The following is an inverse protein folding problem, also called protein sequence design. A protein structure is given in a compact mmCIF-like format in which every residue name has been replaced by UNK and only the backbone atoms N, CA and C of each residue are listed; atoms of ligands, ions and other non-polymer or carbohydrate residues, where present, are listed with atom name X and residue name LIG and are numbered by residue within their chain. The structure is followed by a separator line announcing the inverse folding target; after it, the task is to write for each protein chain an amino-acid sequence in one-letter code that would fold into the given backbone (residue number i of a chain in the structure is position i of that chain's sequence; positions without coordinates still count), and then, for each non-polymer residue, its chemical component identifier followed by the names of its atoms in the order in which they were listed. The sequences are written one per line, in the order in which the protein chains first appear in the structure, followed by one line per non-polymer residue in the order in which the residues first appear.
data_IF_352462551715
#
_entry.id   IF_352462551715
#
_cell.length_a   1.000
_cell.length_b   1.000
_cell.length_c   1.000
_cell.angle_alpha   90.00
_cell.angle_beta   90.00
_cell.angle_gamma   90.00
#
_symmetry.space_group_name_H-M   'P 1'
#
loop_
_entity.id
_entity.type
_entity.pdbx_description
1 polymer ?
#
# COMPACT_ATOMS: atom_id res chain seq x y z
N UNK A 1 -25.30 13.31 -12.98
CA UNK A 1 -25.95 12.32 -12.57
C UNK A 1 -24.95 11.29 -12.23
N UNK A 2 -23.42 11.01 -12.67
CA UNK A 2 -22.44 10.42 -12.17
C UNK A 2 -21.43 11.56 -11.22
N UNK A 3 -21.41 12.20 -11.59
CA UNK A 3 -20.71 13.54 -10.65
C UNK A 3 -21.47 13.15 -8.97
N UNK A 4 -22.61 13.22 -8.64
CA UNK A 4 -23.63 12.79 -7.41
C UNK A 4 -23.27 11.42 -7.02
N UNK A 5 -23.28 10.56 -8.04
CA UNK A 5 -22.80 9.23 -7.60
C UNK A 5 -21.20 8.88 -7.02
N UNK A 6 -20.19 10.09 -7.86
CA UNK A 6 -18.75 10.04 -7.23
C UNK A 6 -18.83 10.71 -5.96
N UNK A 7 -19.51 11.73 -5.45
CA UNK A 7 -19.81 12.21 -4.70
C UNK A 7 -19.66 11.18 -3.46
N UNK A 8 -21.19 10.39 -3.63
CA UNK A 8 -21.63 9.28 -2.37
C UNK A 8 -20.70 8.31 -2.38
N UNK A 9 -19.74 8.00 -3.28
CA UNK A 9 -18.42 6.76 -3.58
C UNK A 9 -17.47 7.71 -2.88
N UNK A 10 -17.31 8.74 -2.56
CA UNK A 10 -16.23 9.36 -1.60
C UNK A 10 -16.78 9.19 -0.08
N UNK A 11 -17.95 9.68 -0.09
CA UNK A 11 -18.18 8.84 1.75
C UNK A 11 -17.93 8.09 1.92
N UNK A 12 -18.45 7.03 1.03
CA UNK A 12 -18.61 5.37 1.29
C UNK A 12 -17.21 4.92 1.31
N UNK A 13 -16.59 5.50 0.66
CA UNK A 13 -15.01 4.84 0.42
C UNK A 13 -14.46 5.37 1.92
N UNK A 14 -14.69 6.52 1.89
CA UNK A 14 -13.93 6.96 3.62
C UNK A 14 -14.57 6.18 4.56
N UNK A 15 -15.67 5.56 4.86
CA UNK A 15 -16.08 4.86 5.79
C UNK A 15 -15.60 3.60 5.67
N UNK A 16 -15.82 2.82 4.68
CA UNK A 16 -14.89 1.52 4.02
C UNK A 16 -13.29 1.92 4.28
N UNK A 17 -12.93 2.17 4.33
CA UNK A 17 -11.46 3.00 4.37
C UNK A 17 -11.34 2.97 6.13
N UNK A 18 -12.01 3.54 6.67
CA UNK A 18 -12.37 3.46 8.32
C UNK A 18 -12.33 2.28 9.01
N UNK A 19 -13.73 1.93 8.70
CA UNK A 19 -14.10 0.43 9.36
C UNK A 19 -13.14 -0.55 9.14
N UNK A 20 -12.04 -0.40 7.85
CA UNK A 20 -10.39 -1.16 7.61
C UNK A 20 -9.99 -1.41 8.76
N UNK A 21 -9.37 -0.55 8.55
CA UNK A 21 -8.39 0.58 9.44
C UNK A 21 -8.51 0.17 11.00
N UNK A 22 -9.91 0.62 11.62
CA UNK A 22 -10.23 -0.09 13.42
C UNK A 22 -10.24 -1.48 13.25
N UNK A 23 -10.80 -1.88 12.03
CA UNK A 23 -10.78 -3.52 12.06
C UNK A 23 -9.37 -4.39 12.30
N UNK A 24 -8.33 -3.89 11.34
CA UNK A 24 -7.14 -4.19 11.29
C UNK A 24 -6.47 -4.13 12.57
N UNK A 25 -6.79 -2.84 13.44
CA UNK A 25 -6.21 -2.73 14.78
C UNK A 25 -6.82 -3.58 15.67
N UNK A 26 -8.15 -3.64 15.55
CA UNK A 26 -8.77 -4.50 16.64
C UNK A 26 -8.04 -6.07 16.70
N UNK A 27 -8.01 -6.43 15.42
CA UNK A 27 -7.14 -7.80 15.20
C UNK A 27 -6.19 -7.94 15.43
N UNK A 28 -5.32 -6.70 15.28
CA UNK A 28 -3.68 -6.94 15.93
C UNK A 28 -3.47 -6.64 17.22
N UNK A 29 -4.53 -6.27 17.99
CA UNK A 29 -4.22 -5.51 19.80
C UNK A 29 -4.91 -7.19 19.90
N UNK A 30 -6.13 -7.71 19.44
CA UNK A 30 -6.34 -8.54 20.20
C UNK A 30 -5.65 -10.35 19.91
N UNK A 31 -4.96 -10.31 18.98
CA UNK A 31 -4.19 -11.73 18.44
C UNK A 31 -2.83 -11.39 18.48
N UNK A 32 -1.91 -10.16 18.44
CA UNK A 32 -0.54 -9.85 19.22
C UNK A 32 0.00 -8.87 20.23
N UNK A 33 -1.10 -8.58 21.28
CA UNK A 33 -1.09 -7.72 22.16
C UNK A 33 -2.03 -8.35 23.34
N UNK A 34 -2.74 -9.59 22.90
CA UNK A 34 -4.25 -9.95 24.30
C UNK A 34 -5.05 -8.74 24.71
N UNK A 35 -5.09 -8.03 24.14
CA UNK A 35 -5.98 -6.82 24.14
C UNK A 35 -6.95 -6.75 23.74
N UNK A 36 -8.28 -6.06 23.72
CA UNK A 36 -9.28 -5.91 23.12
C UNK A 36 -9.23 -4.18 22.96
N UNK A 37 -8.52 -3.55 21.83
CA UNK A 37 -8.46 -2.16 22.37
C UNK A 37 -9.00 -1.95 20.55
N UNK A 38 -9.23 -0.57 20.74
CA UNK A 38 -9.14 0.03 19.18
C UNK A 38 -8.06 1.09 18.41
N UNK A 39 -7.27 1.46 19.60
CA UNK A 39 -6.17 1.94 19.75
C UNK A 39 -4.85 1.29 19.20
N UNK A 40 -4.16 2.34 18.02
CA UNK A 40 -2.98 1.78 17.73
C UNK A 40 -1.99 1.45 18.58
N UNK A 41 -1.39 0.20 18.43
CA UNK A 41 -0.27 0.24 19.01
C UNK A 41 0.71 -0.16 18.13
N UNK A 42 2.08 0.33 18.32
CA UNK A 42 3.28 0.32 17.74
C UNK A 42 3.86 -1.32 17.48
N UNK A 43 4.27 -2.07 16.73
CA UNK A 43 5.02 -3.05 16.21
C UNK A 43 6.57 -3.01 17.13
N UNK A 44 6.79 -1.42 17.08
CA UNK A 44 8.02 -2.09 18.09
C UNK A 44 8.19 -2.19 19.66
N UNK A 45 6.53 -2.05 19.79
CA UNK A 45 6.27 -2.50 21.08
C UNK A 45 6.19 -3.94 21.60
N UNK A 46 6.28 -4.57 20.10
CA UNK A 46 5.71 -6.37 20.11
C UNK A 46 6.76 -7.06 21.13
N UNK A 47 6.85 -7.69 21.83
CA UNK A 47 7.56 -8.68 22.22
C UNK A 47 7.68 -10.03 21.74
N UNK A 48 8.47 -10.62 20.61
CA UNK A 48 8.54 -11.79 19.86
C UNK A 48 8.41 -13.08 20.07
N UNK A 49 7.56 -13.72 20.60
CA UNK A 49 7.53 -15.01 21.08
C UNK A 49 6.78 -15.90 20.07
N UNK A 50 6.95 -17.07 20.89
CA UNK A 50 5.71 -17.96 20.29
C UNK A 50 4.38 -18.03 19.55
N UNK A 51 3.77 -17.19 20.62
CA UNK A 51 2.09 -16.73 20.32
C UNK A 51 2.34 -16.04 18.70
N UNK A 52 2.98 -15.46 18.50
CA UNK A 52 3.08 -15.07 16.86
C UNK A 52 3.19 -15.67 16.09
N UNK A 53 3.42 -16.60 15.86
CA UNK A 53 3.08 -17.93 15.13
C UNK A 53 2.00 -18.75 15.18
N UNK A 54 1.27 -18.52 16.47
CA UNK A 54 -0.22 -19.22 16.77
C UNK A 54 -0.98 -17.97 15.84
N UNK A 55 -0.88 -16.74 15.87
CA UNK A 55 -1.67 -15.64 15.84
C UNK A 55 -1.85 -16.01 14.09
N UNK A 56 -0.31 -15.72 13.45
CA UNK A 56 -0.43 -15.58 11.75
C UNK A 56 -0.63 -16.62 11.01
N UNK A 57 -0.43 -17.90 11.83
CA UNK A 57 -1.25 -18.93 11.26
C UNK A 57 -2.74 -19.36 11.75
N UNK A 58 -2.85 -19.21 12.19
CA UNK A 58 -4.42 -18.69 12.82
C UNK A 58 -5.18 -18.05 11.59
N UNK A 59 -4.56 -16.61 11.84
CA UNK A 59 -5.03 -15.74 10.37
C UNK A 59 -4.86 -16.27 9.02
N UNK A 60 -3.77 -17.00 8.30
CA UNK A 60 -3.54 -17.61 7.39
C UNK A 60 -4.96 -18.70 7.43
N UNK A 61 -5.05 -19.53 8.24
CA UNK A 61 -6.17 -20.48 8.19
C UNK A 61 -7.68 -19.99 7.53
N UNK A 62 -7.60 -19.34 8.23
CA UNK A 62 -9.28 -17.95 8.24
C UNK A 62 -8.96 -17.61 6.47
N UNK A 63 -7.75 -17.16 6.46
CA UNK A 63 -7.78 -16.38 4.99
C UNK A 63 -7.53 -17.74 4.04
N UNK A 64 -7.55 -18.88 4.46
CA UNK A 64 -7.74 -19.69 2.97
C UNK A 64 -8.92 -20.47 3.48
N UNK A 65 -9.14 -20.79 4.33
CA UNK A 65 -10.90 -20.65 4.36
C UNK A 65 -11.98 -20.14 3.39
N UNK A 66 -11.93 -18.60 3.88
CA UNK A 66 -12.38 -17.37 3.20
C UNK A 66 -12.10 -17.68 1.46
N UNK A 67 -11.04 -17.94 1.21
CA UNK A 67 -10.52 -18.44 -0.53
C UNK A 67 -10.94 -19.03 -1.18
N UNK A 68 -11.51 -20.48 -0.28
CA UNK A 68 -12.84 -21.45 -0.88
C UNK A 68 -13.55 -20.47 -1.28
N UNK A 69 -14.73 -19.53 -0.29
CA UNK A 69 -15.83 -19.07 -0.59
C UNK A 69 -15.86 -17.96 -1.87
N UNK A 70 -14.57 -16.78 -1.33
CA UNK A 70 -14.35 -16.01 -2.47
C UNK A 70 -13.02 -16.35 -3.30
N UNK A 71 -12.08 -16.85 -4.23
CA UNK A 71 -11.21 -16.97 -4.76
C UNK A 71 -10.21 -15.58 -5.11
N UNK A 72 -10.91 -14.81 -5.16
CA UNK A 72 -11.03 -13.64 -6.00
C UNK A 72 -10.23 -12.86 -4.45
N UNK A 73 -10.28 -13.12 -3.73
CA UNK A 73 -9.45 -12.69 -2.51
C UNK A 73 -7.68 -12.70 -2.43
N UNK A 74 -7.00 -13.31 -3.11
CA UNK A 74 -6.32 -14.06 -3.36
C UNK A 74 -5.53 -12.96 -4.02
N UNK A 75 -3.97 -12.66 -3.82
CA UNK A 75 -3.41 -11.44 -4.65
C UNK A 75 -3.63 -9.68 -4.14
N UNK A 76 -3.23 -9.22 -4.96
CA UNK A 76 -2.31 -7.11 -4.55
C UNK A 76 -3.46 -6.56 -4.46
N UNK A 77 -4.89 -7.06 -5.28
CA UNK A 77 -5.80 -5.76 -5.31
C UNK A 77 -6.17 -5.14 -7.09
N UNK A 78 -4.85 -4.23 -6.92
CA UNK A 78 -5.01 -3.20 -8.28
C UNK A 78 -4.97 -4.11 -9.32
N UNK A 79 -4.11 -4.87 -9.86
CA UNK A 79 -4.37 -5.96 -11.16
C UNK A 79 -5.47 -6.52 -11.55
N UNK A 80 -6.24 -7.08 -10.47
CA UNK A 80 -7.65 -7.45 -10.47
C UNK A 80 -8.74 -5.92 -10.81
N UNK A 81 -8.51 -5.19 -10.36
CA UNK A 81 -9.55 -3.85 -11.07
C UNK A 81 -8.92 -3.39 -12.02
N UNK A 82 -8.13 -3.66 -12.41
CA UNK A 82 -7.39 -3.69 -14.14
C UNK A 82 -7.97 -4.71 -15.04
N UNK A 83 -8.11 -5.60 -14.49
CA UNK A 83 -8.30 -6.84 -15.31
C UNK A 83 -10.24 -6.49 -15.03
N UNK A 84 -10.49 -6.27 -14.41
CA UNK A 84 -12.13 -5.74 -14.45
C UNK A 84 -12.43 -5.20 -15.29
N UNK A 85 -11.82 -3.86 -15.88
CA UNK A 85 -11.66 -2.98 -16.47
C UNK A 85 -11.39 -3.06 -17.86
N UNK A 86 -10.78 -3.76 -18.10
CA UNK A 86 -9.81 -4.25 -19.33
C UNK A 86 -11.02 -5.42 -19.74
N UNK A 87 -11.17 -6.75 -19.27
CA UNK A 87 -11.73 -7.67 -19.51
C UNK A 87 -13.38 -8.07 -19.09
N UNK A 88 -14.08 -7.59 -17.96
CA UNK A 88 -15.32 -7.60 -17.41
C UNK A 88 -16.05 -6.58 -17.53
N UNK A 89 -16.10 -5.73 -18.42
CA UNK A 89 -16.81 -4.70 -19.01
C UNK A 89 -17.07 -3.58 -17.01
N UNK A 90 -16.23 -3.60 -16.57
CA UNK A 90 -16.05 -3.02 -14.74
C UNK A 90 -16.83 -3.71 -14.46
N UNK A 91 -17.18 -4.94 -14.64
CA UNK A 91 -18.20 -5.20 -13.27
C UNK A 91 -17.08 -6.60 -12.52
N UNK A 92 -17.65 -6.32 -11.21
CA UNK A 92 -16.74 -7.02 -9.57
C UNK A 92 -18.17 -7.38 -9.25
N UNK A 93 -18.06 -8.92 -8.64
CA UNK A 93 -18.43 -9.82 -7.87
C UNK A 93 -19.21 -8.99 -6.43
N UNK A 94 -20.17 -9.01 -6.31
CA UNK A 94 -20.60 -8.13 -4.95
C UNK A 94 -19.79 -9.37 -3.58
N UNK A 95 -19.60 -10.93 -3.90
CA UNK A 95 -18.42 -10.96 -2.57
C UNK A 95 -17.06 -10.75 -2.62
N UNK A 96 -16.92 -9.86 -4.03
CA UNK A 96 -15.16 -9.35 -3.60
C UNK A 96 -15.49 -8.18 -2.57
N UNK A 97 -16.32 -7.26 -2.88
CA UNK A 97 -16.39 -6.50 -1.95
C UNK A 97 -16.51 -6.03 -0.41
N UNK A 98 -16.91 -7.57 -0.16
CA UNK A 98 -17.43 -7.90 1.75
C UNK A 98 -15.74 -9.05 1.92
N UNK A 99 -15.31 -9.74 0.96
CA UNK A 99 -14.31 -10.80 1.22
C UNK A 99 -12.70 -10.25 1.16
N UNK A 100 -12.66 -9.33 0.58
CA UNK A 100 -11.38 -8.82 0.33
C UNK A 100 -11.02 -8.41 1.62
N UNK A 101 -11.87 -6.63 1.77
CA UNK A 101 -11.50 -5.95 3.28
C UNK A 101 -11.64 -7.15 4.49
N UNK A 102 -12.22 -8.25 4.49
CA UNK A 102 -12.09 -9.43 5.55
C UNK A 102 -10.94 -9.93 5.98
N UNK A 103 -10.43 -10.46 4.67
CA UNK A 103 -9.70 -11.01 4.42
C UNK A 103 -8.04 -10.32 5.30
N UNK A 104 -8.22 -9.12 4.41
CA UNK A 104 -7.07 -8.11 4.83
C UNK A 104 -6.74 -7.68 5.98
N UNK A 105 -7.74 -7.72 6.88
CA UNK A 105 -8.17 -7.57 8.04
C UNK A 105 -7.35 -8.58 8.76
N UNK A 106 -8.18 -9.31 8.71
CA UNK A 106 -7.12 -10.51 9.47
C UNK A 106 -5.27 -10.72 8.87
N UNK A 107 -5.46 -10.78 7.77
CA UNK A 107 -4.13 -10.26 7.24
C UNK A 107 -3.27 -9.66 8.02
N UNK A 108 -3.44 -8.90 8.10
CA UNK A 108 -2.74 -7.90 8.37
C UNK A 108 -2.82 -7.43 9.86
N UNK A 109 -3.69 -7.94 10.34
CA UNK A 109 -4.02 -7.94 11.89
C UNK A 109 -3.63 -9.08 12.40
N UNK A 110 -3.41 -9.88 11.56
CA UNK A 110 -2.33 -11.18 12.65
C UNK A 110 -0.80 -11.28 11.98
N UNK A 111 -0.42 -9.83 11.77
CA UNK A 111 1.08 -9.70 11.53
C UNK A 111 1.35 -10.10 9.95
N UNK A 112 0.40 -10.12 9.14
CA UNK A 112 1.15 -9.88 7.69
C UNK A 112 1.49 -8.55 7.33
N UNK A 113 2.87 -8.41 6.35
CA UNK A 113 3.10 -7.62 5.80
C UNK A 113 2.73 -7.01 5.23
N UNK A 114 1.50 -6.45 4.93
CA UNK A 114 0.25 -6.18 3.85
C UNK A 114 -0.20 -4.38 4.33
N UNK A 115 -0.23 -3.71 2.79
CA UNK A 115 -0.86 -2.13 3.16
C UNK A 115 -2.11 -2.78 3.34
N UNK A 116 -2.86 -1.95 3.72
CA UNK A 116 -4.49 -1.82 4.27
C UNK A 116 -4.76 -1.27 2.59
N UNK A 117 -4.33 -0.48 2.06
CA UNK A 117 -4.39 0.39 1.27
C UNK A 117 -4.99 -0.27 -0.38
N UNK A 118 -4.66 -1.58 -0.80
CA UNK A 118 -4.89 -1.92 -2.00
C UNK A 118 -6.19 -2.71 -2.08
N UNK A 119 -6.67 -3.12 -0.30
CA UNK A 119 -7.80 -3.37 -0.34
C UNK A 119 -9.11 -2.79 -0.58
N UNK A 120 -8.63 -1.59 0.32
CA UNK A 120 -9.10 -0.33 0.14
C UNK A 120 -10.01 0.56 -1.06
N UNK A 121 -8.80 0.52 -1.90
CA UNK A 121 -9.25 0.64 -3.65
C UNK A 121 -9.94 -0.52 -3.77
N UNK A 122 -9.52 -1.74 -4.20
CA UNK A 122 -10.68 -2.70 -4.51
C UNK A 122 -11.66 -2.36 -3.97
N UNK A 123 -12.25 -2.45 -2.70
CA UNK A 123 -13.38 -2.32 -2.04
C UNK A 123 -14.27 -1.19 -2.72
N UNK A 124 -13.62 -0.27 -2.49
CA UNK A 124 -14.00 1.28 -3.26
C UNK A 124 -14.26 1.32 -4.61
N UNK A 125 -13.54 0.47 -5.22
CA UNK A 125 -13.56 0.27 -6.69
C UNK A 125 -15.09 -0.52 -7.03
N UNK A 126 -15.01 -2.32 -6.30
CA UNK A 126 -16.34 -2.31 -6.26
C UNK A 126 -17.54 -2.10 -6.02
N UNK A 127 -17.66 -1.25 -4.89
CA UNK A 127 -18.67 -0.47 -4.41
C UNK A 127 -19.54 0.38 -5.78
N UNK A 128 -18.38 0.98 -5.92
CA UNK A 128 -18.80 2.07 -7.09
C UNK A 128 -19.08 1.06 -8.75
N UNK A 129 -18.52 -0.05 -9.19
CA UNK A 129 -18.86 -1.29 -9.81
C UNK A 129 -20.27 -1.63 -9.67
N UNK A 130 -20.66 -1.98 -8.53
CA UNK A 130 -22.03 -2.56 -8.17
C UNK A 130 -23.15 -1.67 -8.38
N UNK A 131 -23.25 -0.40 -7.75
CA UNK A 131 -23.70 0.81 -7.77
C UNK A 131 -24.36 1.02 -9.91
N UNK A 132 -22.93 0.97 -10.35
CA UNK A 132 -23.05 0.53 -12.22
C UNK A 132 -23.84 -0.44 -12.15
N UNK A 133 -23.94 -1.61 -11.97
CA UNK A 133 -24.77 -2.73 -12.24
C UNK A 133 -25.87 -2.87 -11.92
N UNK A 134 -26.46 -1.96 -11.01
CA UNK A 134 -27.95 -1.89 -10.46
C UNK A 134 -28.45 -0.61 -11.89
N UNK A 135 -28.26 0.54 -11.97
CA UNK A 135 -28.21 1.73 -13.05
C UNK A 135 -28.13 1.40 -14.01
N UNK A 136 -29.26 1.88 -15.12
CA UNK A 136 -29.11 1.94 -16.20
C UNK A 136 -27.77 3.01 -16.66
N UNK A 137 -26.70 2.18 -16.42
CA UNK A 137 -25.35 3.05 -16.71
C UNK A 137 -24.51 2.33 -17.95
N UNK A 138 -24.12 2.95 -19.23
CA UNK A 138 -23.17 2.52 -19.84
C UNK A 138 -21.69 1.62 -19.45
N UNK A 139 -21.14 0.78 -19.87
CA UNK A 139 -20.20 0.13 -19.44
C UNK A 139 -18.69 0.76 -19.80
N UNK A 140 -18.54 1.92 -19.83
CA UNK A 140 -17.66 3.12 -20.06
C UNK A 140 -18.35 4.09 -18.57
N UNK A 141 -19.64 4.64 -18.39
CA UNK A 141 -19.75 5.03 -17.73
C UNK A 141 -19.76 4.45 -15.70
N UNK A 142 -19.92 2.84 -16.04
CA UNK A 142 -19.39 1.92 -14.70
C UNK A 142 -17.95 1.96 -14.71
N UNK A 143 -17.44 1.99 -16.04
CA UNK A 143 -15.45 2.20 -15.79
C UNK A 143 -15.22 3.38 -14.67
N UNK A 144 -15.97 4.55 -15.04
CA UNK A 144 -15.97 5.95 -14.49
C UNK A 144 -16.30 5.49 -12.98
N UNK A 145 -17.14 4.79 -12.50
CA UNK A 145 -17.89 4.31 -11.22
C UNK A 145 -16.79 3.68 -10.44
N UNK A 146 -16.31 2.74 -11.42
CA UNK A 146 -15.06 1.87 -10.68
C UNK A 146 -13.91 2.78 -10.33
N UNK A 147 -13.37 3.54 -11.24
CA UNK A 147 -12.40 4.38 -10.99
C UNK A 147 -12.96 5.06 -9.87
N UNK A 148 -13.81 6.16 -10.05
CA UNK A 148 -14.27 6.87 -8.76
C UNK A 148 -14.50 6.39 -7.64
N UNK A 149 -15.05 5.23 -7.08
CA UNK A 149 -14.85 4.55 -5.69
C UNK A 149 -13.57 3.91 -5.58
N UNK A 150 -12.49 3.67 -6.24
CA UNK A 150 -11.25 2.91 -5.82
C UNK A 150 -9.76 3.93 -6.19
N UNK A 151 -10.43 5.36 -6.69
CA UNK A 151 -9.69 7.00 -6.21
C UNK A 151 -10.12 7.25 -4.89
N UNK A 152 -11.38 7.50 -4.72
CA UNK A 152 -12.37 7.29 -3.39
C UNK A 152 -11.04 6.65 -2.19
N UNK A 153 -11.04 5.61 -2.30
CA UNK A 153 -10.84 4.12 -1.07
C UNK A 153 -8.82 5.17 -1.39
N UNK A 154 -7.82 5.33 -2.46
CA UNK A 154 -7.01 5.84 -1.87
C UNK A 154 -6.86 6.98 -1.24
N UNK A 155 -7.46 8.06 -1.75
CA UNK A 155 -7.35 9.20 -0.94
C UNK A 155 -8.46 9.24 0.25
N UNK A 156 -9.07 8.56 0.74
CA UNK A 156 -9.78 7.79 1.83
C UNK A 156 -8.58 7.88 2.86
N UNK A 157 -7.48 6.63 2.60
CA UNK A 157 -6.58 5.89 3.25
C UNK A 157 -5.35 7.31 3.32
N UNK A 158 -5.04 7.78 2.24
CA UNK A 158 -3.90 8.63 2.45
C UNK A 158 -3.74 9.76 2.72
N UNK A 159 -5.05 10.63 2.49
CA UNK A 159 -5.09 12.11 2.39
C UNK A 159 -4.66 12.52 1.14
N UNK A 160 -4.40 12.43 -0.09
CA UNK A 160 -3.72 12.39 -1.17
C UNK A 160 -4.99 11.89 -2.11
N UNK A 161 -5.67 12.85 -2.43
CA UNK A 161 -7.02 13.48 -3.52
C UNK A 161 -5.69 13.40 -4.77
N UNK A 162 -4.96 14.43 -5.02
CA UNK A 162 -4.59 14.60 -6.32
C UNK A 162 -3.70 13.22 -6.90
N UNK A 163 -2.85 12.43 -6.02
CA UNK A 163 -2.91 11.32 -6.31
C UNK A 163 -3.57 10.07 -7.17
N UNK A 164 -4.31 10.27 -5.97
CA UNK A 164 -5.50 9.34 -6.52
C UNK A 164 -6.37 9.23 -7.63
N UNK A 165 -6.42 10.85 -8.39
CA UNK A 165 -7.19 11.04 -9.46
C UNK A 165 -5.74 10.35 -10.57
N UNK A 166 -4.90 11.08 -10.40
CA UNK A 166 -3.39 10.68 -11.22
C UNK A 166 -3.60 9.28 -11.62
N UNK A 167 -3.29 8.55 -10.05
CA UNK A 167 -3.41 6.79 -10.13
C UNK A 167 -4.71 6.42 -10.96
N UNK A 168 -5.89 6.56 -10.78
CA UNK A 168 -7.25 6.06 -11.56
C UNK A 168 -6.38 6.60 -13.31
N UNK A 169 -6.66 7.75 -13.55
CA UNK A 169 -6.35 8.15 -14.92
C UNK A 169 -5.25 7.42 -15.93
N UNK A 170 -3.80 7.13 -14.69
CA UNK A 170 -2.50 6.53 -15.45
C UNK A 170 -2.89 5.08 -15.54
N UNK A 171 -3.23 3.73 -14.34
CA UNK A 171 -3.47 3.07 -13.94
C UNK A 171 -4.78 2.04 -14.59
N UNK A 172 -6.37 2.92 -14.08
CA UNK A 172 -7.53 2.22 -14.50
C UNK A 172 -7.98 2.52 -15.67
N UNK A 173 -7.72 3.69 -15.80
CA UNK A 173 -9.07 4.58 -16.99
C UNK A 173 -8.15 4.14 -18.62
N UNK A 174 -7.05 4.87 -18.09
CA UNK A 174 -5.85 5.03 -19.91
C UNK A 174 -6.66 5.94 -20.20
N UNK A 175 -7.31 6.79 -20.04
CA UNK A 175 -8.20 8.12 -20.58
C UNK A 175 -7.95 9.46 -20.10
N UNK A 176 -7.91 10.34 -20.27
CA UNK A 176 -8.05 12.19 -20.58
C UNK A 176 -8.87 12.76 -20.34
N UNK A 177 -10.45 12.18 -20.20
CA UNK A 177 -11.73 12.81 -20.85
C UNK A 177 -12.48 13.71 -19.35
N UNK A 178 -12.92 14.97 -19.62
CA UNK A 178 -13.61 15.39 -18.42
C UNK A 178 -14.67 14.87 -18.31
N UNK A 179 -15.60 13.81 -18.60
CA UNK A 179 -16.51 13.22 -18.01
C UNK A 179 -15.66 12.00 -17.60
N UNK A 180 -14.50 11.99 -17.55
CA UNK A 180 -14.05 11.00 -16.40
C UNK A 180 -13.38 11.77 -14.95
N UNK A 181 -12.91 12.66 -15.51
CA UNK A 181 -12.00 13.42 -14.53
C UNK A 181 -12.82 14.44 -13.39
N UNK A 182 -14.22 14.47 -13.82
CA UNK A 182 -15.12 15.75 -12.89
C UNK A 182 -15.57 14.68 -11.86
N UNK A 183 -15.90 13.37 -12.44
CA UNK A 183 -16.20 12.80 -11.47
C UNK A 183 -15.08 12.08 -10.18
N UNK A 184 -14.25 11.65 -11.04
CA UNK A 184 -13.30 11.80 -10.02
C UNK A 184 -12.50 12.74 -8.83
N UNK A 185 -12.33 13.52 -9.95
CA UNK A 185 -12.43 14.72 -8.92
C UNK A 185 -13.03 14.95 -7.87
N UNK A 186 -14.10 14.90 -7.93
CA UNK A 186 -15.29 14.96 -6.84
C UNK A 186 -15.20 13.94 -5.84
N UNK A 187 -15.03 12.35 -6.23
CA UNK A 187 -15.12 11.22 -5.47
C UNK A 187 -13.67 11.82 -4.09
N UNK A 188 -12.56 12.00 -5.11
CA UNK A 188 -11.54 11.50 -4.20
C UNK A 188 -11.49 13.57 -3.46
N UNK A 189 -11.96 14.23 -3.58
CA UNK A 189 -11.95 15.70 -2.79
C UNK A 189 -12.63 15.38 -1.45
N UNK A 190 -14.05 14.58 -1.53
CA UNK A 190 -15.05 14.07 -0.64
C UNK A 190 -14.38 13.12 0.22
N UNK A 191 -13.81 11.91 -0.64
CA UNK A 191 -12.68 10.91 -0.20
C UNK A 191 -11.57 11.49 0.95
N UNK A 192 -11.07 12.53 0.50
CA UNK A 192 -10.12 13.57 1.08
C UNK A 192 -10.64 14.42 2.37
N UNK A 193 -11.19 14.88 2.47
CA UNK A 193 -12.12 15.36 3.58
C UNK A 193 -13.23 14.67 4.50
N UNK A 194 -13.43 13.06 4.25
CA UNK A 194 -13.07 12.09 4.82
C UNK A 194 -12.17 12.24 5.54
N UNK A 195 -11.41 12.22 5.12
CA UNK A 195 -10.08 11.63 5.38
C UNK A 195 -9.36 11.98 6.69
N UNK A 196 -9.44 13.93 5.90
CA UNK A 196 -9.54 14.47 7.75
C UNK A 196 -10.38 14.85 8.46
N UNK A 197 -11.47 14.55 8.28
CA UNK A 197 -12.48 14.73 9.16
C UNK A 197 -12.71 12.74 10.54
N UNK A 198 -12.20 11.78 9.81
CA UNK A 198 -11.62 10.87 10.12
C UNK A 198 -10.73 10.08 10.99
N UNK A 199 -9.58 10.74 9.94
CA UNK A 199 -8.03 10.14 10.77
C UNK A 199 -7.07 11.53 11.07
N UNK A 200 -7.79 12.86 10.86
CA UNK A 200 -7.16 13.87 11.56
C UNK A 200 -6.40 15.31 9.90
N UNK A 201 -6.24 15.86 9.93
CA UNK A 201 -5.80 17.15 9.31
C UNK A 201 -4.33 17.12 9.19
N UNK A 202 -3.26 17.33 8.24
CA UNK A 202 -2.00 17.40 8.25
C UNK A 202 -1.31 16.10 7.03
N UNK A 203 -0.18 16.52 6.42
CA UNK A 203 0.51 15.19 5.70
C UNK A 203 0.27 13.98 6.38
N UNK A 204 0.65 13.11 5.87
CA UNK A 204 0.77 11.60 6.22
C UNK A 204 2.25 11.25 7.34
N UNK A 205 3.20 11.64 6.25
CA UNK A 205 4.25 11.96 7.13
C UNK A 205 5.05 13.36 7.45
N UNK A 206 4.93 13.18 8.88
CA UNK A 206 6.02 14.75 9.02
C UNK A 206 6.94 14.82 8.73
N UNK A 207 7.84 15.09 7.77
CA UNK A 207 8.86 15.22 8.02
C UNK A 207 9.80 16.83 8.38
N UNK A 208 11.19 17.02 8.18
CA UNK A 208 11.86 18.08 8.71
C UNK A 208 11.70 18.89 6.91
N UNK A 209 12.34 20.08 6.60
CA UNK A 209 12.04 20.65 5.71
C UNK A 209 13.67 20.28 5.26
N UNK A 210 13.74 19.21 4.79
CA UNK A 210 14.91 19.02 3.27
C UNK A 210 15.20 20.31 3.06
N UNK A 211 17.02 20.36 2.63
CA UNK A 211 17.35 21.50 1.66
C UNK A 211 17.48 20.17 0.34
N UNK A 212 16.02 20.70 -0.66
CA UNK A 212 16.38 19.55 -1.99
C UNK A 212 17.00 20.38 -3.00
N UNK A 213 17.53 21.86 -2.41
CA UNK A 213 17.67 22.82 -3.55
C UNK A 213 19.58 23.08 -3.61
N UNK A 214 19.31 22.99 -4.85
CA UNK A 214 20.77 23.11 -5.56
C UNK A 214 20.46 21.80 -7.02
N UNK A 215 21.43 22.14 -7.97
CA UNK A 215 21.72 21.38 -9.04
C UNK A 215 22.47 20.47 -8.89
N UNK A 216 23.12 20.88 -8.00
CA UNK A 216 24.45 19.91 -7.68
C UNK A 216 24.14 19.04 -6.74
N UNK A 217 22.69 19.04 -6.18
CA UNK A 217 22.54 17.44 -5.70
C UNK A 217 21.50 16.61 -6.60
N UNK A 218 21.22 16.96 -7.90
CA UNK A 218 20.38 16.30 -8.84
C UNK A 218 21.23 15.13 -9.49
N UNK A 219 22.68 15.23 -9.34
CA UNK A 219 23.31 13.77 -9.59
C UNK A 219 23.64 12.89 -8.89
N UNK A 220 23.48 13.05 -7.21
CA UNK A 220 23.13 12.08 -6.79
C UNK A 220 21.51 11.84 -6.38
N UNK A 221 20.17 12.34 -6.54
CA UNK A 221 19.03 11.93 -7.19
C UNK A 221 19.25 11.07 -8.65
N UNK A 222 19.93 11.19 -9.78
CA UNK A 222 19.97 10.18 -10.76
C UNK A 222 20.62 9.27 -10.15
N UNK A 223 21.57 8.95 -9.55
CA UNK A 223 22.20 7.92 -9.11
C UNK A 223 20.98 6.81 -8.17
N UNK A 224 20.61 7.59 -7.02
CA UNK A 224 19.66 7.37 -6.54
C UNK A 224 18.12 6.45 -7.63
N UNK A 225 17.59 6.93 -8.16
CA UNK A 225 16.86 6.90 -9.62
C UNK A 225 17.21 5.49 -10.01
N UNK A 226 18.31 5.50 -10.60
CA UNK A 226 18.98 4.36 -11.51
C UNK A 226 18.69 2.85 -10.36
N UNK A 227 19.69 3.05 -9.06
CA UNK A 227 19.57 2.59 -7.92
C UNK A 227 18.10 2.03 -7.53
N UNK A 228 16.68 2.67 -7.22
CA UNK A 228 15.51 2.71 -7.38
C UNK A 228 14.82 1.84 -8.24
N UNK A 229 15.43 1.87 -9.63
CA UNK A 229 15.16 1.09 -10.90
C UNK A 229 15.38 0.14 -10.76
N UNK A 230 16.29 -0.64 -10.12
CA UNK A 230 16.94 -1.89 -9.94
C UNK A 230 16.43 -2.08 -8.69
N UNK A 231 15.86 -1.74 -7.69
CA UNK A 231 15.37 -2.35 -6.46
C UNK A 231 13.98 -2.73 -7.04
N UNK A 232 13.01 -2.19 -7.87
CA UNK A 232 12.10 -2.25 -8.27
C UNK A 232 12.03 -3.69 -9.21
N UNK A 233 13.00 -3.37 -9.75
CA UNK A 233 13.38 -4.85 -10.38
C UNK A 233 13.48 -6.20 -9.64
N UNK A 234 14.24 -5.86 -8.29
CA UNK A 234 14.37 -7.19 -7.35
C UNK A 234 13.32 -7.46 -7.10
N UNK A 235 12.14 -6.32 -6.30
CA UNK A 235 10.98 -6.65 -5.43
C UNK A 235 9.99 -7.46 -6.75
N UNK A 236 9.84 -7.43 -7.83
CA UNK A 236 9.15 -7.56 -8.69
C UNK A 236 9.52 -9.17 -9.43
N UNK A 237 10.88 -9.37 -9.71
CA UNK A 237 11.04 -10.55 -9.89
C UNK A 237 11.41 -11.22 -8.75
N UNK A 238 11.91 -10.77 -7.86
CA UNK A 238 11.86 -11.69 -6.43
C UNK A 238 10.20 -11.74 -6.15
N UNK A 239 9.32 -11.40 -5.77
CA UNK A 239 8.19 -12.05 -5.90
C UNK A 239 7.43 -13.08 -6.90
N UNK A 240 7.81 -13.11 -8.48
CA UNK A 240 7.25 -14.15 -9.00
C UNK A 240 8.27 -15.35 -8.39
N UNK A 241 9.27 -15.14 -8.26
CA UNK A 241 10.41 -16.21 -7.86
C UNK A 241 10.04 -16.88 -6.98
N UNK A 242 9.25 -16.08 -5.78
CA UNK A 242 8.61 -16.54 -4.61
C UNK A 242 7.13 -17.42 -5.16
N UNK A 243 6.36 -16.68 -5.62
CA UNK A 243 5.44 -17.70 -6.23
C UNK A 243 5.46 -18.82 -7.12
N UNK A 244 6.74 -18.94 -7.55
CA UNK A 244 7.02 -20.51 -8.32
C UNK A 244 7.39 -20.91 -7.57
N UNK A 245 8.03 -20.99 -6.53
CA UNK A 245 8.41 -21.64 -5.59
C UNK A 245 7.45 -22.39 -4.81
N UNK A 246 6.20 -21.50 -4.25
CA UNK A 246 4.96 -21.89 -3.82
C UNK A 246 4.43 -22.90 -4.60
N UNK A 247 4.31 -22.68 -6.15
CA UNK A 247 3.40 -23.57 -6.88
C UNK A 247 4.09 -24.97 -7.25
N UNK A 248 5.71 -24.83 -6.90
CA UNK A 248 6.61 -26.44 -6.98
C UNK A 248 5.87 -27.11 -5.38
N UNK A 249 5.92 -26.78 -4.71
CA UNK A 249 5.42 -27.37 -3.14
C UNK A 249 4.56 -28.59 -3.03
N UNK A 250 4.78 -29.68 -2.81
CA UNK A 250 4.06 -30.94 -2.92
C UNK A 250 3.27 -30.78 -1.94
N UNK A 251 2.32 -29.48 -1.79
CA UNK A 251 0.95 -29.34 -0.82
C UNK A 251 -0.24 -28.87 -1.50
N UNK A 252 -1.28 -28.70 -1.17
CA UNK A 252 -2.17 -27.89 -1.85
C UNK A 252 -2.12 -26.33 -1.76
N UNK A 253 -2.65 -25.84 -2.55
CA UNK A 253 -2.77 -24.16 -2.38
C UNK A 253 -3.76 -23.86 -1.20
N UNK A 254 -4.32 -24.73 -0.24
CA UNK A 254 -5.13 -24.63 0.77
C UNK A 254 -4.12 -24.37 2.16
N UNK A 255 -2.65 -24.61 1.58
CA UNK A 255 -1.69 -24.63 2.85
C UNK A 255 -0.74 -23.69 2.78
N UNK A 256 -0.72 -23.31 1.47
CA UNK A 256 0.31 -21.92 1.20
C UNK A 256 0.10 -20.65 2.06
N UNK A 257 -0.93 -19.99 2.22
CA UNK A 257 -1.05 -18.99 3.49
C UNK A 257 -0.38 -19.42 4.30
N UNK A 258 -0.55 -20.54 5.36
CA UNK A 258 -0.35 -21.09 6.33
C UNK A 258 1.43 -21.20 6.65
N UNK A 259 1.99 -21.62 5.48
CA UNK A 259 3.40 -21.81 5.01
C UNK A 259 4.17 -20.19 4.85
N UNK A 260 3.45 -19.09 4.51
CA UNK A 260 3.67 -17.76 3.99
C UNK A 260 3.44 -17.46 5.86
N UNK A 261 3.03 -17.58 6.56
CA UNK A 261 2.82 -17.68 7.84
C UNK A 261 3.76 -17.40 8.85
N UNK A 262 4.13 -19.05 8.83
CA UNK A 262 5.76 -19.56 9.27
C UNK A 262 7.03 -18.60 8.66
N UNK A 263 6.40 -18.12 7.35
CA UNK A 263 7.87 -17.55 6.72
C UNK A 263 8.00 -16.21 7.46
N UNK A 264 6.97 -15.16 7.42
CA UNK A 264 6.47 -14.04 7.77
C UNK A 264 6.90 -13.65 9.07
N UNK A 265 6.21 -14.54 9.91
CA UNK A 265 6.34 -14.64 11.86
C UNK A 265 7.65 -15.32 11.72
N UNK A 266 8.61 -15.71 11.55
CA UNK A 266 10.24 -15.93 11.57
C UNK A 266 11.17 -14.81 11.43
N UNK A 267 10.61 -13.99 10.37
CA UNK A 267 11.35 -12.42 10.12
C UNK A 267 10.83 -11.90 10.91
N UNK A 268 9.56 -11.88 11.59
CA UNK A 268 8.96 -10.74 12.83
C UNK A 268 9.67 -10.90 14.32
N UNK A 269 10.28 -12.17 14.29
CA UNK A 269 11.11 -12.62 15.51
C UNK A 269 12.23 -11.77 15.79
N UNK A 270 12.92 -11.85 14.87
CA UNK A 270 14.53 -10.54 14.53
C UNK A 270 13.73 -9.40 13.86
N UNK A 271 12.77 -8.88 13.16
CA UNK A 271 12.36 -7.50 13.07
C UNK A 271 11.23 -7.60 12.92
N UNK A 272 10.66 -7.06 14.54
CA UNK A 272 8.82 -7.41 14.75
C UNK A 272 8.13 -6.12 13.61
N UNK A 273 9.15 -4.75 13.31
CA UNK A 273 8.67 -3.57 12.97
C UNK A 273 8.42 -3.90 10.89
N UNK A 274 9.08 -4.73 10.47
CA UNK A 274 8.96 -5.61 9.68
C UNK A 274 7.51 -5.75 9.14
N UNK A 275 6.83 -6.58 10.16
CA UNK A 275 5.43 -6.65 10.10
C UNK A 275 4.10 -6.04 10.11
N UNK A 276 3.04 -6.42 9.81
CA UNK A 276 1.90 -4.82 9.82
C UNK A 276 2.11 -4.04 8.98
N UNK A 277 1.85 -2.74 8.73
CA UNK A 277 1.39 -1.70 7.45
C UNK A 277 2.92 -1.26 7.44
N UNK A 278 3.47 -0.69 8.77
CA UNK A 278 4.97 -0.07 8.65
C UNK A 278 4.46 1.43 8.72
N UNK A 279 3.70 2.14 8.88
CA UNK A 279 3.80 3.35 8.46
C UNK A 279 4.44 4.35 9.63
N UNK A 280 4.50 3.65 11.17
CA UNK A 280 5.11 4.39 12.46
C UNK A 280 7.11 4.41 11.63
N UNK A 281 6.76 2.97 11.17
CA UNK A 281 8.11 2.77 10.63
C UNK A 281 8.82 3.59 9.40
N UNK A 282 7.81 3.90 8.39
CA UNK A 282 8.49 4.90 7.37
C UNK A 282 8.31 6.39 8.04
N UNK A 283 7.63 6.71 8.76
CA UNK A 283 8.00 7.82 9.41
C UNK A 283 9.38 7.96 10.28
N UNK A 284 9.92 7.28 10.99
CA UNK A 284 11.08 6.79 11.78
C UNK A 284 12.15 6.90 10.92
N UNK A 285 11.56 6.41 9.10
CA UNK A 285 13.24 6.15 8.27
C UNK A 285 13.35 7.53 8.01
N UNK A 286 12.28 8.50 7.66
CA UNK A 286 11.89 9.43 6.84
C UNK A 286 12.66 10.88 7.52
N UNK A 287 12.33 10.47 9.21
CA UNK A 287 13.11 11.34 10.02
C UNK A 287 14.64 11.28 10.67
N UNK A 288 14.89 10.02 10.09
CA UNK A 288 16.64 9.55 10.46
C UNK A 288 16.49 9.20 12.22
N UNK A 289 15.31 8.27 12.43
CA UNK A 289 15.28 8.40 13.71
C UNK A 289 15.96 7.26 14.13
N UNK A 290 16.37 6.24 13.51
CA UNK A 290 16.37 4.85 12.82
C UNK A 290 18.39 4.69 12.71
N UNK A 291 19.03 3.86 13.71
CA UNK A 291 20.21 3.58 12.83
C UNK A 291 20.64 3.03 11.91
N UNK A 292 21.37 3.13 11.00
CA UNK A 292 21.78 2.83 9.35
C UNK A 292 21.38 1.13 9.33
N UNK A 293 22.11 0.75 10.24
CA UNK A 293 21.84 -0.78 10.39
C UNK A 293 20.33 -1.11 10.83
N UNK A 294 19.55 -0.80 11.66
CA UNK A 294 18.23 -0.92 11.90
C UNK A 294 17.77 -0.86 10.47
N UNK A 295 17.66 0.00 9.83
CA UNK A 295 17.63 0.56 8.20
C UNK A 295 17.33 -0.27 7.61
N UNK A 296 18.88 -0.86 7.29
CA UNK A 296 18.64 -1.81 6.33
C UNK A 296 18.14 -3.10 6.83
N UNK A 297 18.11 -3.86 7.96
CA UNK A 297 17.77 -4.99 8.32
C UNK A 297 16.11 -4.35 8.18
N UNK A 298 15.64 -3.56 8.60
CA UNK A 298 14.28 -3.08 8.27
C UNK A 298 13.75 -3.44 7.15
N UNK A 299 14.39 -2.86 5.76
CA UNK A 299 14.07 -2.76 4.48
C UNK A 299 14.40 -4.37 3.45
N UNK A 300 15.64 -5.05 4.29
CA UNK A 300 15.25 -6.57 3.83
C UNK A 300 14.38 -7.43 4.53
N UNK A 301 14.14 -7.07 5.97
CA UNK A 301 13.07 -8.00 6.65
C UNK A 301 11.82 -7.73 5.75
N UNK A 302 11.29 -6.25 5.63
CA UNK A 302 10.23 -6.33 5.29
C UNK A 302 9.64 -6.62 3.68
N UNK A 303 11.00 -6.36 2.66
CA UNK A 303 10.99 -7.08 1.86
C UNK A 303 10.72 -8.42 1.85
N UNK A 304 11.57 -9.74 2.66
CA UNK A 304 11.29 -10.91 2.27
C UNK A 304 10.24 -11.33 3.22
N UNK A 305 9.95 -10.67 4.23
CA UNK A 305 8.44 -10.94 4.89
C UNK A 305 7.41 -10.87 3.60
N UNK A 306 7.18 -9.98 3.01
CA UNK A 306 6.36 -8.80 2.04
C UNK A 306 6.53 -10.59 0.92
N UNK A 307 7.56 -10.79 0.06
CA UNK A 307 7.86 -12.03 -0.39
C UNK A 307 6.83 -12.96 -0.30
N UNK A 308 7.24 -13.76 0.81
CA UNK A 308 6.92 -15.08 1.66
C UNK A 308 5.34 -15.12 2.19
N UNK A 309 5.05 -13.78 2.46
CA UNK A 309 3.59 -13.78 2.27
C UNK A 309 2.61 -13.55 1.21
N UNK A 310 3.09 -12.58 0.29
CA UNK A 310 2.42 -12.58 -0.78
C UNK A 310 2.51 -13.73 -1.59
N UNK A 311 3.81 -13.54 -2.27
CA UNK A 311 3.66 -14.87 -2.77
C UNK A 311 2.80 -16.40 -2.51
N UNK A 312 2.39 -16.44 -0.91
CA UNK A 312 1.39 -17.54 -0.63
C UNK A 312 0.36 -17.44 -1.19
N UNK A 313 -0.01 -16.81 -1.56
CA UNK A 313 -1.44 -16.35 -2.22
C UNK A 313 -2.15 -16.05 -1.33
N UNK A 314 -1.93 -14.83 -0.01
CA UNK A 314 -2.51 -14.45 0.76
C UNK A 314 -3.28 -13.10 0.68
N UNK A 315 -4.28 -12.12 1.16
CA UNK A 315 -4.50 -11.10 0.60
C UNK A 315 -3.58 -9.66 1.39
N UNK A 316 -3.49 -8.84 0.60
CA UNK A 316 -2.98 -7.60 1.73
C UNK A 316 -2.61 -6.50 0.30
N UNK A 317 -2.77 -5.26 0.77
CA UNK A 317 -2.20 -4.42 -0.73
C UNK A 317 -0.48 -4.48 -0.67
N UNK A 318 -0.17 -3.45 -1.45
CA UNK A 318 1.71 -3.64 -1.75
C UNK A 318 2.26 -2.11 -1.51
N UNK A 319 1.63 -1.02 -1.07
CA UNK A 319 1.63 0.16 -1.60
C UNK A 319 3.28 0.83 -0.17
N UNK A 320 1.89 0.36 1.01
CA UNK A 320 2.46 0.61 2.22
C UNK A 320 4.30 0.15 2.28
N UNK A 321 4.43 -1.71 1.89
CA UNK A 321 5.21 -2.55 2.29
C UNK A 321 6.44 -1.90 0.81
N UNK A 322 6.24 -1.02 0.13
CA UNK A 322 6.71 -1.13 -0.72
C UNK A 322 7.77 0.64 -0.33
N UNK A 323 6.66 1.32 0.41
CA UNK A 323 7.48 2.75 0.33
C UNK A 323 8.43 2.62 1.69
N UNK A 324 8.26 1.38 2.69
CA UNK A 324 8.89 1.24 3.96
C UNK A 324 10.57 0.91 3.03
N UNK A 325 10.16 -0.50 2.30
CA UNK A 325 11.53 -0.69 1.48
C UNK A 325 12.06 0.37 1.00
N UNK A 326 11.26 1.46 0.39
CA UNK A 326 12.31 1.83 -0.87
C UNK A 326 13.35 3.10 0.20
N UNK A 327 12.08 3.75 1.04
CA UNK A 327 12.73 5.00 1.91
C UNK A 327 13.63 4.32 2.50
N UNK A 328 13.64 3.13 3.04
CA UNK A 328 14.82 2.48 3.71
C UNK A 328 15.80 2.31 2.98
N UNK A 329 15.61 1.75 1.45
CA UNK A 329 17.03 1.66 0.70
C UNK A 329 17.60 2.86 0.47
N UNK A 330 16.54 4.09 -0.08
CA UNK A 330 17.04 5.49 -0.27
C UNK A 330 18.13 5.91 1.09
N UNK A 331 17.51 5.89 2.17
CA UNK A 331 17.95 6.19 3.82
C UNK A 331 19.76 5.30 3.49
N UNK A 332 19.63 4.14 3.29
CA UNK A 332 21.04 3.40 2.84
C UNK A 332 22.23 3.77 1.97
N UNK A 333 21.59 4.00 0.79
CA UNK A 333 22.01 4.51 -0.64
C UNK A 333 22.21 5.92 -0.49
N UNK A 334 21.65 6.81 0.01
CA UNK A 334 22.02 8.33 0.34
C UNK A 334 23.01 7.93 1.41
N UNK A 335 23.06 7.85 2.77
CA UNK A 335 24.06 7.62 3.58
C UNK A 335 25.36 7.28 3.04
N UNK A 336 25.38 6.05 2.36
CA UNK A 336 26.79 5.90 0.91
C UNK A 336 27.17 7.01 0.23
N UNK A 337 26.37 7.22 -0.21
CA UNK A 337 26.92 8.33 -1.35
C UNK A 337 27.08 9.70 -0.94
N UNK A 338 26.69 9.51 -0.06
CA UNK A 338 26.98 11.30 1.26
C UNK A 338 28.56 11.11 1.59
N UNK A 339 29.00 9.83 1.49
CA UNK A 339 30.27 9.30 1.97
C UNK A 339 31.00 9.36 0.30
N UNK A 340 30.79 8.95 -0.80
CA UNK A 340 31.58 8.95 -1.39
C UNK A 340 31.77 10.42 -2.32
N UNK A 341 30.72 11.08 -2.65
CA UNK A 341 30.38 11.98 -3.39
C UNK A 341 30.84 13.48 -3.09
N UNK A 342 31.95 14.18 -3.42
CA UNK A 342 32.27 15.07 -2.73
C UNK A 342 31.17 16.44 -3.38
N UNK A 343 30.53 17.14 -2.34
CA UNK A 343 29.34 17.74 -2.92
C UNK A 343 28.54 18.74 -2.02
N UNK A 344 26.85 19.00 -1.67
CA UNK A 344 26.29 19.12 -1.06
C UNK A 344 26.63 17.48 -0.67
N UNK A 345 25.82 17.55 1.24
CA UNK A 345 25.46 16.30 2.06
C UNK A 345 23.92 16.88 2.00
N UNK A 346 22.95 16.15 1.04
CA UNK A 346 21.41 16.01 1.58
C UNK A 346 21.45 15.59 2.43
N UNK A 347 20.41 15.49 3.40
CA UNK A 347 19.76 15.01 4.55
C UNK A 347 19.28 13.47 4.08
N UNK A 348 19.78 12.56 4.70
CA UNK A 348 19.33 11.35 4.74
C UNK A 348 17.65 11.09 3.94
N UNK A 349 16.64 11.63 4.74
CA UNK A 349 15.17 11.71 4.85
C UNK A 349 14.96 12.09 3.68
N UNK A 350 16.20 12.78 2.56
CA UNK A 350 15.23 13.27 1.32
C UNK A 350 15.28 12.52 0.05
N UNK A 351 16.81 11.45 0.65
CA UNK A 351 16.91 10.39 -0.48
C UNK A 351 16.05 9.22 -0.01
N UNK A 352 15.03 9.19 1.32
CA UNK A 352 14.13 8.11 1.53
C UNK A 352 12.94 8.48 0.81
N UNK A 353 12.78 10.07 1.20
CA UNK A 353 11.41 10.28 0.26
C UNK A 353 11.52 10.32 -1.34
N UNK A 354 12.98 10.54 -1.84
CA UNK A 354 13.03 10.29 -3.47
C UNK A 354 12.57 9.21 -3.85
N UNK A 355 13.40 8.36 -3.22
CA UNK A 355 13.40 6.87 -3.39
C UNK A 355 11.73 6.04 -3.27
N UNK A 356 10.87 6.93 -2.56
CA UNK A 356 9.87 6.18 -2.32
C UNK A 356 8.76 6.11 -3.70
N UNK A 357 9.11 7.64 -4.39
CA UNK A 357 8.55 8.23 -5.71
C UNK A 357 9.07 7.40 -6.78
N UNK A 358 10.28 7.13 -6.73
CA UNK A 358 11.15 6.57 -7.81
C UNK A 358 10.84 5.09 -7.58
N UNK A 359 10.80 4.13 -6.85
CA UNK A 359 10.91 2.90 -6.75
C UNK A 359 9.22 2.32 -6.89
N UNK A 360 8.42 3.38 -6.54
CA UNK A 360 7.08 2.95 -6.48
C UNK A 360 6.52 3.04 -7.56
N UNK A 361 6.99 4.69 -8.53
CA UNK A 361 6.93 5.14 -10.09
C UNK A 361 7.30 3.86 -11.32
N UNK A 362 7.94 3.43 -10.59
CA UNK A 362 9.17 2.00 -11.30
C UNK A 362 8.38 0.68 -11.41
N UNK A 363 8.54 0.37 -10.21
CA UNK A 363 7.33 -1.12 -9.70
C UNK A 363 6.10 -0.90 -10.39
N UNK A 364 5.52 0.25 -9.69
CA UNK A 364 4.13 0.59 -10.79
C UNK A 364 3.78 0.87 -11.73
N UNK A 365 4.73 1.73 -12.34
CA UNK A 365 4.70 1.79 -14.01
C UNK A 365 3.52 3.37 -13.79
N UNK A 366 3.76 4.24 -13.37
CA UNK A 366 3.22 5.34 -12.69
C UNK A 366 3.97 6.41 -12.23
N UNK A 367 4.60 7.08 -12.88
CA UNK A 367 5.43 7.95 -12.65
C UNK A 367 4.90 8.98 -12.25
N UNK A 368 3.67 9.63 -12.72
CA UNK A 368 3.22 10.69 -12.51
C UNK A 368 2.59 10.42 -11.29
N UNK A 369 1.35 9.52 -11.26
CA UNK A 369 1.48 9.44 -9.96
C UNK A 369 1.97 9.47 -8.25
N UNK A 370 3.54 8.56 -8.72
CA UNK A 370 4.53 8.25 -7.70
C UNK A 370 4.75 9.80 -6.91
N UNK A 371 5.22 10.45 -8.50
CA UNK A 371 5.74 12.21 -7.64
C UNK A 371 4.41 12.95 -7.32
N UNK A 372 3.22 12.97 -7.45
CA UNK A 372 2.17 13.75 -6.88
C UNK A 372 2.09 12.52 -6.12
N UNK A 373 2.02 11.62 -5.19
CA UNK A 373 1.49 10.82 -4.34
C UNK A 373 2.92 10.79 -2.95
N UNK A 374 4.31 11.00 -3.11
CA UNK A 374 4.86 11.49 -2.43
C UNK A 374 5.09 12.83 -1.94
N UNK A 375 4.49 13.84 -3.05
CA UNK A 375 3.94 14.78 -2.38
C UNK A 375 3.11 15.20 -1.88
N UNK A 376 2.00 14.81 -1.92
CA UNK A 376 1.03 14.54 -1.18
C UNK A 376 0.60 14.02 0.71
N UNK A 377 1.90 13.06 0.42
CA UNK A 377 2.02 12.36 1.47
C UNK A 377 2.96 13.27 2.78
N UNK A 378 3.97 14.31 2.46
CA UNK A 378 4.55 14.74 2.86
C UNK A 378 4.58 16.17 3.06
N UNK A 379 3.81 16.87 1.75
CA UNK A 379 3.45 18.40 2.06
C UNK A 379 4.25 19.14 1.19
N UNK A 380 5.28 18.56 0.80
CA UNK A 380 6.88 19.29 0.84
C UNK A 380 6.70 19.70 -0.80
N UNK A 381 6.42 20.62 -1.32
CA UNK A 381 7.07 20.52 -2.89
C UNK A 381 8.14 21.06 -3.08
N UNK A 382 9.12 20.94 -2.26
CA UNK A 382 10.50 21.04 -2.52
C UNK A 382 11.06 19.78 -2.97
N UNK A 383 9.92 18.65 -2.97
CA UNK A 383 10.69 17.28 -3.09
C UNK A 383 10.44 16.90 -4.44
N UNK A 384 9.46 17.66 -5.65
CA UNK A 384 9.13 17.54 -6.66
C UNK A 384 10.06 17.38 -7.81
N UNK A 385 11.18 18.37 -7.60
CA UNK A 385 12.23 17.87 -8.36
C UNK A 385 13.43 17.38 -8.82
N UNK A 386 13.43 16.36 -7.33
CA UNK A 386 14.52 15.39 -7.43
C UNK A 386 13.95 14.13 -7.59
#
# INVERSE_FOLDING_TARGET
MLTVLAAILGVVSGAAAWVLIHLIEIITNAALFHELSTTPTPLSELDPNWTLFVAAMGGALLISLLAKWAPVIRGHGIPEAMEAVLTKQSRIAPRTAIAKPISAAIAIGTGAPFGAEGPIIVTGGSIGSLIGQVLPVTPSERKILLAAGAAGGMAATFGAPLAAVMLAIELLLFEFSVRALVPLAVATAVAGGMHSALFGDGPLFQIPSHDFAGLDVLPAFVLLGIACGLLAIVISRGLFLVEDLYRKLPIGNFWHPVVGAIGFATVGLFVPRALGVGYDAIDDVLNARLAIGTVAALALGKLIAWWLALGSGTSGGTLAPILLISSSFGTVIGTGLNLVLPGPDPGVGAFAVVAMAATFGAAAQAPFTAIVFVFELTRDYDVILP
#
